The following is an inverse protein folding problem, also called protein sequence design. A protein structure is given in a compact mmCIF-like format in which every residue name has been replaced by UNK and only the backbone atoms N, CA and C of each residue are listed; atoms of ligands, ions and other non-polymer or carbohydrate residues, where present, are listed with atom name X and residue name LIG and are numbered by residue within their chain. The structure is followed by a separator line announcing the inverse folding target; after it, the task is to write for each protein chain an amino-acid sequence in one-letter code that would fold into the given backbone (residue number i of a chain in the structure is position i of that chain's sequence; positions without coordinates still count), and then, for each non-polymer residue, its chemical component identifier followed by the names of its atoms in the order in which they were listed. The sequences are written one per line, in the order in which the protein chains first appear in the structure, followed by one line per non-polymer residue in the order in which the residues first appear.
data_IF_830153612514
#
_entry.id   IF_830153612514
#
_cell.length_a   1.000
_cell.length_b   1.000
_cell.length_c   1.000
_cell.angle_alpha   90.00
_cell.angle_beta   90.00
_cell.angle_gamma   90.00
#
_symmetry.space_group_name_H-M   'P 1'
#
loop_
_entity.id
_entity.type
_entity.pdbx_description
1 polymer ?
#
# COMPACT_ATOMS: atom_id res chain seq x y z
N UNK A 1 0.50 -32.24 -8.85
CA UNK A 1 2.25 -31.92 -9.04
C UNK A 1 2.32 -30.47 -7.72
N UNK A 2 2.99 -31.32 -6.35
CA UNK A 2 2.79 -30.25 -5.72
C UNK A 2 4.18 -29.40 -6.01
N UNK A 3 4.24 -28.03 -6.00
CA UNK A 3 5.38 -27.27 -5.87
C UNK A 3 5.95 -27.69 -4.74
N UNK A 4 7.55 -27.38 -5.21
CA UNK A 4 8.18 -27.32 -3.79
C UNK A 4 7.92 -26.01 -3.15
N UNK A 5 8.01 -26.15 -1.95
CA UNK A 5 7.90 -24.47 -0.73
C UNK A 5 9.35 -24.07 -0.89
N UNK A 6 9.42 -23.56 -2.79
CA UNK A 6 10.72 -22.41 -2.52
C UNK A 6 10.10 -21.42 -1.75
N UNK A 7 10.89 -20.98 -1.00
CA UNK A 7 10.55 -20.12 0.53
C UNK A 7 10.19 -18.94 -0.34
N UNK A 8 9.53 -18.17 -0.39
CA UNK A 8 9.13 -16.72 -1.41
C UNK A 8 10.61 -15.92 -0.46
N UNK A 9 11.23 -15.93 -0.54
CA UNK A 9 11.99 -14.79 -0.13
C UNK A 9 11.37 -13.56 -0.66
N UNK A 10 11.25 -12.40 0.25
CA UNK A 10 10.54 -11.52 -0.45
C UNK A 10 11.32 -10.62 -1.18
N UNK A 11 11.30 -10.93 -2.82
CA UNK A 11 11.31 -10.51 -3.72
C UNK A 11 12.10 -8.97 -4.03
N UNK A 12 12.69 -8.36 -3.60
CA UNK A 12 13.29 -7.34 -3.76
C UNK A 12 12.86 -6.82 -4.49
N UNK A 13 12.13 -6.08 -4.47
CA UNK A 13 11.10 -5.59 -5.82
C UNK A 13 12.33 -4.76 -6.54
N UNK A 14 12.27 -4.71 -7.87
CA UNK A 14 13.19 -4.03 -8.85
C UNK A 14 13.01 -2.66 -8.81
N UNK A 15 12.15 -2.70 -8.68
CA UNK A 15 11.42 -0.91 -7.96
C UNK A 15 12.22 -0.78 -7.07
N UNK A 16 12.51 -1.08 -6.05
CA UNK A 16 13.16 -0.69 -4.65
C UNK A 16 14.93 -0.17 -4.96
N UNK A 17 15.37 -1.31 -5.73
CA UNK A 17 16.94 -1.29 -6.81
C UNK A 17 16.59 -0.21 -7.64
N UNK A 18 15.77 -0.02 -8.88
CA UNK A 18 15.73 1.62 -9.19
C UNK A 18 15.74 2.47 -8.91
N UNK A 19 14.90 2.89 -7.12
CA UNK A 19 14.99 3.99 -6.54
C UNK A 19 16.46 4.44 -5.98
N UNK A 20 16.96 3.55 -5.38
CA UNK A 20 18.57 3.64 -4.87
C UNK A 20 19.09 4.06 -6.07
N UNK A 21 19.01 3.30 -7.22
CA UNK A 21 20.09 4.11 -7.99
C UNK A 21 19.84 5.52 -8.28
N UNK A 22 18.18 5.64 -8.48
CA UNK A 22 17.87 7.20 -8.82
C UNK A 22 18.02 7.93 -7.66
N UNK A 23 18.32 7.77 -6.74
CA UNK A 23 18.58 8.97 -5.63
C UNK A 23 20.13 8.89 -5.38
N UNK A 24 20.87 7.91 -5.59
CA UNK A 24 22.19 7.92 -5.94
C UNK A 24 23.05 8.96 -7.38
N UNK A 25 22.36 8.45 -8.29
CA UNK A 25 22.16 9.37 -9.36
C UNK A 25 21.61 10.71 -9.07
N UNK A 26 21.09 11.80 -8.13
CA UNK A 26 20.81 12.58 -8.02
C UNK A 26 21.76 13.27 -7.07
N UNK A 27 22.25 12.21 -6.13
CA UNK A 27 23.13 12.80 -5.00
C UNK A 27 24.67 13.20 -6.29
N UNK A 28 24.81 12.40 -7.28
CA UNK A 28 26.30 12.29 -7.93
C UNK A 28 26.19 13.57 -8.71
N UNK A 29 25.02 13.98 -9.25
CA UNK A 29 24.82 15.27 -9.81
C UNK A 29 24.57 16.31 -8.78
N UNK A 30 24.63 16.48 -7.73
CA UNK A 30 24.20 17.62 -6.70
C UNK A 30 25.56 17.86 -6.20
N UNK A 31 26.50 17.03 -5.86
CA UNK A 31 28.47 16.82 -5.94
C UNK A 31 28.42 17.29 -7.08
N UNK A 32 28.26 16.89 -8.01
CA UNK A 32 28.98 17.53 -9.56
C UNK A 32 28.84 19.31 -9.67
N UNK A 33 27.45 19.54 -9.10
CA UNK A 33 26.55 20.63 -9.83
C UNK A 33 27.72 21.72 -8.56
N UNK A 34 27.80 21.12 -7.14
CA UNK A 34 28.50 21.57 -5.84
C UNK A 34 30.41 21.90 -5.85
N UNK A 35 30.93 21.13 -6.79
CA UNK A 35 32.09 20.94 -7.39
C UNK A 35 32.24 22.32 -8.49
N UNK A 36 31.36 22.28 -9.50
CA UNK A 36 31.25 23.04 -10.59
C UNK A 36 30.93 24.71 -10.22
N UNK A 37 30.04 24.52 -9.48
CA UNK A 37 30.17 26.23 -8.52
C UNK A 37 30.98 26.41 -8.10
N UNK A 38 31.80 25.60 -7.11
CA UNK A 38 32.97 25.87 -6.30
C UNK A 38 34.19 26.25 -6.95
N UNK A 39 34.60 25.51 -8.06
CA UNK A 39 35.35 25.71 -9.07
C UNK A 39 35.82 26.81 -9.87
N UNK A 40 33.87 27.45 -10.15
CA UNK A 40 33.83 28.61 -10.64
C UNK A 40 33.65 30.56 -10.27
N UNK A 41 34.31 29.77 -8.64
CA UNK A 41 34.24 30.90 -7.58
C UNK A 41 32.91 31.82 -7.39
N UNK A 42 32.23 30.70 -7.64
CA UNK A 42 30.35 31.78 -7.76
C UNK A 42 30.25 32.04 -5.79
N UNK A 43 29.74 33.51 -6.43
CA UNK A 43 30.32 34.37 -4.72
C UNK A 43 29.28 33.74 -3.24
N UNK A 44 28.47 32.83 -3.67
CA UNK A 44 27.88 32.42 -2.92
C UNK A 44 28.34 30.88 -1.91
N UNK A 45 29.24 30.99 -1.18
CA UNK A 45 29.52 29.59 -0.42
C UNK A 45 28.22 29.07 0.43
N UNK A 46 27.50 29.63 0.70
CA UNK A 46 25.98 29.34 0.91
C UNK A 46 25.45 27.93 -0.09
N UNK A 47 25.40 28.18 -1.01
CA UNK A 47 25.06 27.61 -2.27
C UNK A 47 25.63 26.21 -2.08
N UNK A 48 26.99 26.56 -2.40
CA UNK A 48 27.93 25.07 -2.73
C UNK A 48 27.76 24.19 -1.31
N UNK A 49 27.82 24.62 -0.19
CA UNK A 49 27.81 23.73 1.17
C UNK A 49 26.44 23.49 1.09
N UNK A 50 25.43 24.09 0.61
CA UNK A 50 24.06 23.52 0.52
C UNK A 50 23.61 22.29 -0.45
N UNK A 51 24.90 22.09 -1.27
CA UNK A 51 24.56 21.05 -2.31
C UNK A 51 25.14 20.16 -2.00
N UNK A 52 26.33 19.81 -1.17
CA UNK A 52 27.00 19.13 -0.58
C UNK A 52 26.47 18.42 0.61
N UNK A 53 25.43 19.47 1.59
CA UNK A 53 24.48 18.76 2.13
C UNK A 53 23.23 17.75 1.95
N UNK A 54 22.27 18.29 0.77
CA UNK A 54 21.54 17.62 0.03
C UNK A 54 22.01 16.09 -0.31
N UNK A 55 23.63 16.48 -0.97
CA UNK A 55 24.15 15.16 -1.46
C UNK A 55 24.13 14.28 -0.33
N UNK A 56 24.88 14.82 0.65
CA UNK A 56 24.94 13.42 1.98
C UNK A 56 23.70 12.85 2.15
N UNK A 57 22.36 13.55 2.53
CA UNK A 57 21.53 13.38 2.65
C UNK A 57 20.47 12.50 1.92
N UNK A 58 20.92 12.65 0.73
CA UNK A 58 20.60 11.72 -0.42
C UNK A 58 21.17 10.15 -0.33
N UNK A 59 22.35 10.20 0.24
CA UNK A 59 23.27 8.63 0.38
C UNK A 59 22.60 8.10 1.24
N UNK A 60 22.49 8.73 3.03
CA UNK A 60 22.12 8.79 4.37
C UNK A 60 19.89 8.04 3.77
N UNK A 61 19.62 8.41 2.68
CA UNK A 61 18.26 8.24 2.35
C UNK A 61 18.46 6.94 1.81
N UNK A 62 19.41 6.93 0.63
CA UNK A 62 19.40 5.61 -0.04
C UNK A 62 19.83 4.62 0.34
N UNK A 63 20.77 4.73 1.64
CA UNK A 63 20.76 3.82 2.64
C UNK A 63 19.74 3.11 3.62
N UNK A 64 19.11 4.21 3.54
CA UNK A 64 17.58 4.33 4.85
C UNK A 64 16.80 3.09 3.94
N UNK A 65 16.76 3.53 2.63
CA UNK A 65 16.03 2.75 1.85
C UNK A 65 16.34 1.06 0.98
N UNK A 66 17.53 1.29 1.42
CA UNK A 66 17.71 -0.40 1.50
C UNK A 66 17.85 -1.39 2.74
N UNK A 67 17.67 0.04 3.99
CA UNK A 67 17.39 -0.99 4.75
C UNK A 67 15.81 -0.83 5.24
N UNK A 68 14.80 -0.40 4.69
CA UNK A 68 13.14 -0.55 4.57
C UNK A 68 13.07 -0.02 5.38
N UNK A 69 13.77 0.88 6.12
CA UNK A 69 13.28 1.80 7.16
C UNK A 69 12.02 2.51 7.09
N UNK A 70 10.99 2.93 7.58
CA UNK A 70 9.90 3.61 7.84
C UNK A 70 9.73 5.17 7.22
N UNK A 71 10.47 5.61 7.88
CA UNK A 71 11.22 7.09 7.61
C UNK A 71 11.80 7.08 6.12
N UNK A 72 12.66 6.41 5.51
CA UNK A 72 13.29 6.26 4.54
C UNK A 72 12.46 6.89 2.66
N UNK A 73 11.71 6.34 3.06
CA UNK A 73 10.58 6.60 2.31
C UNK A 73 9.82 8.15 1.76
N UNK A 74 9.32 8.94 3.31
CA UNK A 74 9.17 10.55 3.51
C UNK A 74 10.25 11.40 3.70
N UNK A 75 11.55 10.79 3.41
CA UNK A 75 12.67 11.68 3.26
C UNK A 75 12.76 11.54 1.60
N UNK A 76 12.64 10.04 1.09
CA UNK A 76 12.85 10.55 -0.45
C UNK A 76 11.93 10.93 -0.86
N UNK A 77 10.73 11.50 -0.50
CA UNK A 77 9.57 12.03 -1.40
C UNK A 77 10.18 13.71 -1.30
N UNK A 78 10.32 14.06 0.14
CA UNK A 78 10.54 15.32 0.52
C UNK A 78 12.30 15.86 -0.10
N UNK A 79 12.78 15.33 -0.43
CA UNK A 79 14.38 15.35 -0.84
C UNK A 79 13.97 15.07 -2.79
N UNK A 80 13.66 14.62 -3.27
CA UNK A 80 13.26 14.24 -4.59
C UNK A 80 12.35 15.74 -4.64
N UNK A 81 11.63 16.15 -4.21
CA UNK A 81 11.15 17.39 -4.59
C UNK A 81 11.66 18.62 -4.37
N UNK A 82 12.78 18.88 -3.45
CA UNK A 82 13.85 19.82 -3.20
C UNK A 82 15.06 19.96 -4.44
N UNK A 83 15.47 18.66 -4.58
CA UNK A 83 16.18 18.13 -5.73
C UNK A 83 15.47 18.88 -6.93
N UNK A 84 14.26 18.44 -7.57
CA UNK A 84 13.52 18.64 -8.56
C UNK A 84 13.60 20.23 -9.24
N UNK A 85 13.54 21.03 -7.84
CA UNK A 85 13.84 22.62 -8.16
C UNK A 85 15.25 22.72 -8.02
N UNK A 86 15.59 22.72 -7.37
CA UNK A 86 17.16 22.92 -7.49
C UNK A 86 18.01 22.54 -8.89
N UNK A 87 17.86 21.33 -9.18
CA UNK A 87 18.55 20.78 -10.27
C UNK A 87 17.99 20.95 -11.82
N UNK A 88 17.19 21.97 -11.63
CA UNK A 88 16.10 22.04 -13.17
C UNK A 88 17.66 22.79 -14.13
N UNK A 89 17.68 22.07 -15.84
CA UNK A 89 16.95 20.88 -16.18
C UNK A 89 17.51 19.40 -15.76
N UNK A 90 18.94 19.19 -15.48
CA UNK A 90 19.31 17.98 -15.47
C UNK A 90 18.90 16.88 -14.41
N UNK A 91 18.44 17.24 -13.06
CA UNK A 91 17.91 17.14 -11.57
C UNK A 91 16.83 16.38 -11.83
N UNK A 92 15.89 16.69 -12.99
CA UNK A 92 14.30 16.67 -12.81
C UNK A 92 14.20 15.49 -13.34
N UNK A 93 14.35 14.94 -14.33
CA UNK A 93 14.40 13.67 -14.34
C UNK A 93 14.47 12.40 -14.03
N UNK A 94 15.40 12.21 -12.85
CA UNK A 94 15.76 11.32 -11.75
C UNK A 94 14.70 11.53 -10.87
N UNK A 95 14.46 12.63 -10.55
CA UNK A 95 13.41 13.20 -9.22
C UNK A 95 12.31 12.67 -9.84
N UNK A 96 11.54 13.24 -10.99
CA UNK A 96 9.69 12.31 -11.37
C UNK A 96 10.33 11.32 -11.57
N UNK A 97 11.46 10.31 -11.73
CA UNK A 97 11.55 9.01 -11.81
C UNK A 97 10.68 8.11 -10.71
N UNK A 98 12.00 8.93 -9.38
CA UNK A 98 11.94 8.73 -8.39
C UNK A 98 10.66 8.58 -7.60
N UNK A 99 10.07 10.37 -7.61
CA UNK A 99 8.30 10.27 -6.96
C UNK A 99 7.10 9.03 -7.83
N UNK A 100 7.58 9.08 -9.49
CA UNK A 100 6.60 7.97 -9.66
C UNK A 100 6.59 6.65 -8.98
N UNK A 101 7.73 5.85 -8.89
CA UNK A 101 8.38 4.85 -8.57
C UNK A 101 7.83 4.73 -7.05
N UNK A 102 7.77 5.54 -6.59
CA UNK A 102 7.76 5.86 -4.75
C UNK A 102 6.05 5.79 -4.34
N UNK A 103 5.26 5.75 -5.36
CA UNK A 103 3.78 6.40 -5.30
C UNK A 103 3.67 4.62 -5.82
N UNK A 104 4.54 3.65 -6.22
CA UNK A 104 3.67 2.76 -6.71
C UNK A 104 3.41 1.80 -5.58
N UNK A 105 2.29 1.05 -5.53
CA UNK A 105 1.71 0.34 -4.24
C UNK A 105 2.81 -0.90 -3.86
N UNK A 106 3.47 -1.60 -5.04
CA UNK A 106 4.37 -2.44 -4.68
C UNK A 106 5.75 -1.94 -3.62
N UNK A 107 5.98 -0.87 -3.58
CA UNK A 107 6.71 -0.11 -2.68
C UNK A 107 5.87 0.16 -1.64
N UNK A 108 4.78 0.69 -1.63
CA UNK A 108 3.67 1.02 -0.61
C UNK A 108 3.63 -0.19 0.68
N UNK A 109 4.19 -1.23 0.13
CA UNK A 109 3.63 -2.67 0.64
C UNK A 109 5.12 -2.66 1.12
N UNK A 110 6.36 -2.94 0.90
CA UNK A 110 7.69 -2.85 1.36
C UNK A 110 7.63 -2.19 2.41
N UNK A 111 7.02 -0.98 2.03
CA UNK A 111 6.92 0.01 3.83
C UNK A 111 5.78 -0.33 4.81
N UNK A 112 5.20 -1.03 4.46
CA UNK A 112 4.04 -1.47 5.70
C UNK A 112 3.20 -0.72 5.42
N UNK A 113 2.76 0.14 4.07
CA UNK A 113 2.12 1.65 4.35
C UNK A 113 0.53 0.82 2.60
N UNK A 114 0.21 0.25 3.15
CA UNK A 114 -1.18 0.05 2.81
C UNK A 114 -2.14 -1.09 2.51
N UNK A 115 -3.33 -1.16 2.34
CA UNK A 115 -4.02 -2.58 2.40
C UNK A 115 -3.36 -3.98 0.98
N UNK A 116 -3.20 -4.91 1.10
CA UNK A 116 -1.91 -5.80 0.68
C UNK A 116 -2.87 -5.97 -0.88
N UNK A 117 -4.20 -5.35 -1.90
CA UNK A 117 -4.76 -5.49 -2.81
C UNK A 117 -5.12 -4.16 -2.94
N UNK A 118 -4.73 -3.46 -3.74
CA UNK A 118 -5.55 -2.50 -5.13
C UNK A 118 -7.16 -2.44 -5.14
N UNK A 119 -7.85 -1.64 -4.28
CA UNK A 119 -9.55 -2.51 -4.38
C UNK A 119 -9.48 -1.97 -6.19
N UNK A 120 -10.31 -3.00 -6.46
CA UNK A 120 -10.17 -2.98 -8.06
C UNK A 120 -10.37 -1.49 -8.74
N UNK A 121 -9.39 -1.25 -9.33
CA UNK A 121 -9.95 -0.23 -9.74
C UNK A 121 -10.35 -0.48 -11.06
N UNK A 122 -11.29 -0.26 -11.49
CA UNK A 122 -12.52 -1.04 -12.55
C UNK A 122 -12.57 -2.61 -12.23
N UNK A 123 -13.10 -3.12 -11.26
CA UNK A 123 -13.25 -4.19 -11.04
C UNK A 123 -12.73 -5.62 -11.79
N UNK A 124 -12.11 -5.31 -12.36
CA UNK A 124 -10.33 -6.50 -12.40
C UNK A 124 -9.84 -6.21 -11.52
N UNK A 125 -9.18 -7.63 -10.85
CA UNK A 125 -8.17 -7.78 -9.98
C UNK A 125 -6.93 -8.28 -11.23
N UNK A 126 -6.05 -7.54 -10.74
CA UNK A 126 -4.77 -8.45 -11.75
C UNK A 126 -4.36 -9.59 -11.44
N UNK A 127 -3.96 -10.24 -12.98
CA UNK A 127 -4.00 -11.73 -13.08
C UNK A 127 -2.45 -12.11 -12.25
N UNK A 128 -2.44 -11.59 -10.91
CA UNK A 128 -1.10 -12.32 -9.98
C UNK A 128 -1.90 -13.08 -9.54
N UNK A 129 -1.99 -14.90 -9.80
CA UNK A 129 -0.97 -15.87 -9.80
C UNK A 129 -2.52 -17.06 -8.55
N UNK A 130 -2.72 -18.08 -9.51
CA UNK A 130 -3.59 -18.78 -8.17
C UNK A 130 -2.90 -19.26 -7.24
N UNK A 131 -2.75 -18.47 -6.19
CA UNK A 131 -1.64 -19.12 -4.81
C UNK A 131 -1.16 -17.90 -3.97
N UNK A 132 -1.27 -16.89 -4.66
CA UNK A 132 -1.06 -15.62 -3.13
C UNK A 132 -2.35 -15.78 -1.80
N UNK A 133 -1.64 -17.10 -1.32
CA UNK A 133 -2.48 -17.18 0.28
C UNK A 133 -2.08 -15.87 0.72
N UNK A 134 -3.64 -15.86 1.86
CA UNK A 134 -3.88 -15.24 2.64
C UNK A 134 -2.49 -15.18 3.62
N UNK A 135 -1.76 -13.39 4.06
CA UNK A 135 -0.51 -13.68 4.80
C UNK A 135 -1.77 -13.43 6.12
N UNK A 136 -1.18 -14.13 6.75
CA UNK A 136 -1.64 -14.26 8.58
C UNK A 136 -1.80 -12.31 8.66
N UNK A 137 -3.05 -11.90 8.80
CA UNK A 137 -3.13 -10.45 9.21
C UNK A 137 -2.19 -10.10 10.43
N UNK A 138 -1.06 -9.26 10.50
CA UNK A 138 -1.07 -9.02 11.60
C UNK A 138 -2.57 -8.45 12.53
N UNK A 139 -3.10 -9.49 13.39
CA UNK A 139 -3.81 -8.59 14.64
C UNK A 139 -3.45 -7.14 14.93
N UNK A 140 -4.32 -6.34 14.76
CA UNK A 140 -4.06 -5.11 15.65
C UNK A 140 -4.01 -5.75 17.30
N UNK A 141 -3.18 -4.89 17.79
CA UNK A 141 -3.19 -4.89 19.06
C UNK A 141 -4.69 -5.35 19.96
N UNK A 142 -4.46 -5.88 20.38
CA UNK A 142 -5.95 -6.34 21.46
C UNK A 142 -5.93 -5.09 22.12
N UNK A 143 -6.93 -4.23 21.63
CA UNK A 143 -7.29 -3.15 22.47
C UNK A 143 -8.12 -3.85 23.50
N UNK A 144 -7.51 -3.60 24.91
CA UNK A 144 -9.04 -3.61 25.91
C UNK A 144 -9.95 -3.34 25.85
N UNK A 145 -10.89 -4.43 25.99
CA UNK A 145 -12.55 -3.68 25.67
C UNK A 145 -12.92 -3.22 26.34
N UNK A 146 -13.00 -1.38 26.39
CA UNK A 146 -13.19 -0.59 27.21
C UNK A 146 -15.03 -0.85 27.25
N UNK A 147 -15.48 -1.79 26.06
CA UNK A 147 -16.97 -1.81 26.22
C UNK A 147 -17.13 -2.53 27.42
N UNK A 148 -18.04 -2.15 28.58
CA UNK A 148 -18.57 -3.08 29.42
C UNK A 148 -19.36 -4.23 28.32
N UNK A 149 -19.61 -5.70 29.03
CA UNK A 149 -20.44 -6.41 28.51
C UNK A 149 -21.89 -5.86 28.13
N UNK A 150 -22.54 -6.66 26.87
CA UNK A 150 -23.71 -5.99 26.82
C UNK A 150 -24.55 -7.04 28.24
N UNK A 151 -24.94 -5.50 28.73
CA UNK A 151 -26.10 -5.82 29.83
C UNK A 151 -27.13 -7.15 29.15
N UNK A 152 -27.41 -7.81 29.81
CA UNK A 152 -28.13 -9.23 28.29
C UNK A 152 -28.97 -8.32 28.46
N UNK A 153 -30.34 -8.17 27.25
CA UNK A 153 -31.31 -7.86 27.07
C UNK A 153 -32.25 -8.43 28.23
N UNK A 154 -33.44 -7.38 28.78
CA UNK A 154 -34.61 -7.86 29.66
C UNK A 154 -34.97 -9.12 28.56
N UNK A 155 -35.75 -9.91 29.75
CA UNK A 155 -36.73 -11.40 28.64
C UNK A 155 -37.66 -10.72 27.32
N UNK A 156 -37.33 -10.36 26.81
CA UNK A 156 -38.74 -10.04 25.88
C UNK A 156 -39.62 -11.24 25.57
N UNK A 157 -41.06 -10.85 26.10
CA UNK A 157 -41.93 -11.49 25.94
C UNK A 157 -42.44 -12.29 24.49
N UNK A 158 -42.58 -13.56 24.33
CA UNK A 158 -42.46 -14.60 23.13
C UNK A 158 -43.94 -14.35 22.08
N UNK A 159 -43.92 -13.31 22.20
CA UNK A 159 -45.26 -12.53 21.20
C UNK A 159 -44.71 -11.68 19.72
N UNK A 160 -43.98 -11.39 20.01
CA UNK A 160 -43.23 -10.76 18.37
C UNK A 160 -43.60 -11.27 16.89
N UNK A 161 -44.51 -10.33 16.57
CA UNK A 161 -45.01 -11.21 15.25
C UNK A 161 -43.93 -11.26 13.84
N UNK A 162 -43.66 -12.90 13.59
CA UNK A 162 -43.28 -13.63 12.55
C UNK A 162 -42.99 -12.38 11.36
N UNK A 163 -41.73 -11.87 10.98
CA UNK A 163 -41.74 -11.69 9.69
C UNK A 163 -41.61 -11.60 8.93
N UNK A 164 -42.18 -11.12 7.86
CA UNK A 164 -42.60 -11.12 6.30
C UNK A 164 -41.86 -12.38 5.62
N UNK A 165 -42.27 -13.63 5.32
CA UNK A 165 -41.68 -14.20 4.10
C UNK A 165 -41.13 -14.13 2.95
N UNK A 166 -40.20 -14.23 2.66
CA UNK A 166 -39.41 -13.60 1.83
C UNK A 166 -40.04 -14.02 0.61
N UNK A 167 -40.05 -13.09 -0.95
CA UNK A 167 -40.87 -13.48 -1.83
C UNK A 167 -40.15 -14.41 -2.58
N UNK A 168 -39.19 -14.59 -3.29
CA UNK A 168 -38.54 -16.07 -3.48
C UNK A 168 -37.96 -16.58 -2.92
N UNK A 169 -37.67 -18.18 -3.51
CA UNK A 169 -37.07 -19.21 -3.02
C UNK A 169 -35.49 -19.64 -2.29
N UNK A 170 -35.13 -19.57 -1.44
CA UNK A 170 -33.97 -19.57 -1.07
C UNK A 170 -32.99 -20.51 -1.31
N UNK A 171 -33.66 -21.78 -1.87
CA UNK A 171 -32.98 -22.67 -2.56
C UNK A 171 -33.13 -22.64 -4.19
N UNK A 172 -33.63 -22.48 -4.72
CA UNK A 172 -33.62 -22.66 -6.22
C UNK A 172 -34.24 -21.22 -6.79
N UNK A 173 -34.55 -19.73 -6.02
CA UNK A 173 -34.93 -18.90 -6.90
C UNK A 173 -35.83 -18.49 -7.43
N UNK A 174 -37.18 -19.63 -7.74
CA UNK A 174 -38.54 -19.31 -7.78
C UNK A 174 -39.33 -18.40 -7.37
N UNK A 175 -40.38 -17.73 -7.86
CA UNK A 175 -41.15 -16.83 -6.98
C UNK A 175 -42.05 -17.67 -5.45
N UNK A 176 -42.35 -17.18 -4.98
CA UNK A 176 -43.25 -18.26 -3.95
C UNK A 176 -44.55 -17.20 -3.88
N UNK A 177 -45.78 -17.99 -3.52
CA UNK A 177 -46.64 -17.65 -2.76
C UNK A 177 -46.69 -16.89 -1.60
N UNK A 178 -47.36 -15.91 -1.28
CA UNK A 178 -47.66 -15.01 0.35
C UNK A 178 -47.56 -16.44 1.58
N UNK A 179 -47.89 -17.49 1.00
CA UNK A 179 -48.75 -18.91 1.96
C UNK A 179 -48.06 -19.75 1.62
N UNK A 180 -47.16 -20.12 0.88
CA UNK A 180 -46.34 -21.59 0.19
C UNK A 180 -46.07 -21.81 1.88
N UNK A 181 -46.08 -23.34 2.28
CA UNK A 181 -45.06 -23.94 3.21
C UNK A 181 -43.91 -24.85 2.82
N UNK A 182 -44.12 -25.14 1.72
CA UNK A 182 -42.94 -25.71 0.44
C UNK A 182 -43.08 -24.89 -0.78
N UNK A 183 -41.63 -24.94 -1.24
CA UNK A 183 -41.45 -24.69 -2.70
C UNK A 183 -41.97 -25.36 -4.18
N UNK A 184 -43.00 -25.22 -4.88
CA UNK A 184 -43.44 -26.03 -5.80
C UNK A 184 -42.44 -26.17 -6.92
N UNK A 185 -41.13 -25.80 -6.91
CA UNK A 185 -40.43 -25.79 -8.02
C UNK A 185 -39.06 -26.84 -7.61
N UNK A 186 -38.49 -26.71 -6.25
CA UNK A 186 -37.65 -27.56 -6.01
C UNK A 186 -38.28 -28.69 -4.44
N UNK A 187 -39.30 -28.00 -4.17
CA UNK A 187 -40.00 -29.27 -3.10
C UNK A 187 -38.99 -29.22 -1.72
N UNK A 188 -38.44 -27.83 -1.77
CA UNK A 188 -37.70 -27.91 -0.39
C UNK A 188 -38.74 -26.67 1.14
N UNK A 189 -38.82 -26.90 2.17
CA UNK A 189 -39.98 -26.09 3.11
C UNK A 189 -39.21 -24.60 3.08
N UNK A 190 -40.26 -23.65 2.91
CA UNK A 190 -39.70 -22.66 2.52
C UNK A 190 -39.83 -21.88 4.54
N UNK A 191 -38.41 -21.71 5.34
CA UNK A 191 -38.78 -21.30 6.87
C UNK A 191 -38.21 -19.74 7.06
#
# INVERSE_FOLDING_TARGET
MAYPPEAYAPQRPAALTAMVVCLVIIGLLQVFVGVVLYALAFPFVVCDGFYLVLAVLAFVVSAGLWQMAGWARASAIVLGIIAAILNFPLGTVPAVILLVYIYKPEVKYAFGQGPPVAPPMWGYAPPYGPGQGAYPLPYPPAYPPTYPPPIAPPAVPETAPVAPRSKFCRNCGSPLDANAVSCPSCGKQVS
#
